data_IF_745568943402
#
_entry.id   IF_745568943402
#
_cell.length_a   1.000
_cell.length_b   1.000
_cell.length_c   1.000
_cell.angle_alpha   90.00
_cell.angle_beta   90.00
_cell.angle_gamma   90.00
#
_symmetry.space_group_name_H-M   'P 1'
#
loop_
_entity.id
_entity.type
_entity.pdbx_description
1 polymer ?
#
# COMPACT_ATOMS: atom_id res chain seq x y z
N UNK A 1 69.87 -53.38 19.10
CA UNK A 1 69.05 -53.25 17.95
C UNK A 1 67.62 -53.06 18.17
N UNK A 2 67.10 -51.82 17.91
CA UNK A 2 65.69 -51.53 18.25
C UNK A 2 65.26 -50.27 17.25
N UNK A 3 65.08 -50.26 16.02
CA UNK A 3 64.74 -49.05 14.69
C UNK A 3 63.15 -48.71 15.63
N UNK A 4 63.24 -47.06 16.33
CA UNK A 4 61.92 -46.51 16.49
C UNK A 4 61.45 -45.86 14.92
N UNK A 5 60.28 -46.11 14.22
CA UNK A 5 59.65 -45.02 13.16
C UNK A 5 59.44 -43.92 13.29
N UNK A 6 60.11 -42.72 13.41
CA UNK A 6 59.02 -41.73 13.68
C UNK A 6 57.45 -41.72 12.45
N UNK A 7 56.11 -41.56 12.87
CA UNK A 7 55.53 -41.17 11.59
C UNK A 7 55.07 -39.84 12.00
N UNK A 8 55.67 -38.91 11.06
CA UNK A 8 55.07 -37.62 10.78
C UNK A 8 53.48 -37.41 10.16
N UNK A 9 52.82 -36.87 11.15
CA UNK A 9 51.25 -36.73 11.18
C UNK A 9 51.74 -35.83 10.58
N UNK A 10 51.13 -35.24 8.94
CA UNK A 10 50.78 -33.91 8.62
C UNK A 10 49.57 -33.52 8.79
N UNK A 11 49.38 -32.73 9.51
CA UNK A 11 47.94 -31.96 9.90
C UNK A 11 47.76 -31.14 8.52
N UNK A 12 46.39 -31.46 8.04
CA UNK A 12 45.25 -30.34 6.93
C UNK A 12 45.14 -29.56 7.61
N UNK A 13 45.60 -28.28 7.28
CA UNK A 13 44.61 -26.72 7.81
C UNK A 13 43.77 -26.74 7.01
N UNK A 14 42.57 -26.67 7.06
CA UNK A 14 41.50 -26.63 6.48
C UNK A 14 41.25 -24.76 6.34
N UNK A 15 41.79 -24.37 5.47
CA UNK A 15 41.17 -22.90 5.27
C UNK A 15 39.34 -23.23 5.06
N UNK A 16 38.30 -22.73 5.92
CA UNK A 16 37.02 -22.40 6.13
C UNK A 16 37.32 -21.13 5.33
N UNK A 17 36.95 -20.78 4.06
CA UNK A 17 36.58 -19.66 3.36
C UNK A 17 35.15 -19.24 3.91
N UNK A 18 34.84 -18.30 4.47
CA UNK A 18 33.28 -18.36 4.85
C UNK A 18 32.88 -17.28 3.65
N UNK A 19 32.20 -17.91 2.96
CA UNK A 19 31.33 -16.96 2.14
C UNK A 19 30.39 -16.03 2.66
N UNK A 20 30.88 -14.60 3.05
CA UNK A 20 30.18 -13.82 3.63
C UNK A 20 28.94 -13.80 2.53
N UNK A 21 27.68 -14.55 2.56
CA UNK A 21 26.88 -14.34 1.76
C UNK A 21 25.78 -12.88 2.18
N UNK A 22 26.14 -11.76 1.60
CA UNK A 22 25.11 -10.49 1.22
C UNK A 22 23.99 -11.26 1.03
N UNK A 23 23.14 -11.40 2.52
CA UNK A 23 21.95 -11.24 1.91
C UNK A 23 21.30 -10.21 1.33
N UNK A 24 20.99 -10.32 0.01
CA UNK A 24 20.22 -9.75 -0.72
C UNK A 24 18.82 -9.30 -0.34
N UNK A 25 18.18 -8.24 0.47
CA UNK A 25 17.05 -7.95 0.55
C UNK A 25 16.05 -8.37 -0.37
N UNK A 26 15.68 -9.83 -0.78
CA UNK A 26 14.95 -9.92 -2.19
C UNK A 26 13.70 -9.42 -1.93
N UNK A 27 12.91 -9.16 -0.56
CA UNK A 27 11.44 -8.68 -0.01
C UNK A 27 11.10 -7.78 -1.15
N UNK A 28 11.93 -6.70 -1.79
CA UNK A 28 11.93 -5.98 -2.74
C UNK A 28 11.53 -6.01 -3.74
N UNK A 29 12.07 -7.17 -4.45
CA UNK A 29 11.62 -7.92 -5.55
C UNK A 29 10.69 -8.68 -5.67
N UNK A 30 10.46 -9.32 -4.14
CA UNK A 30 8.87 -10.30 -4.38
C UNK A 30 7.82 -9.74 -5.04
N UNK A 31 6.66 -10.11 -5.27
CA UNK A 31 5.52 -9.88 -5.76
C UNK A 31 4.38 -11.13 -5.13
N UNK A 32 3.31 -9.99 -4.91
CA UNK A 32 2.27 -10.80 -4.09
C UNK A 32 1.72 -11.43 -5.23
N UNK A 33 0.57 -12.18 -4.60
CA UNK A 33 -0.11 -13.64 -4.95
C UNK A 33 -1.35 -12.04 -5.81
N UNK A 34 -1.69 -12.62 -7.01
CA UNK A 34 -2.61 -12.08 -7.87
C UNK A 34 -3.82 -11.06 -7.09
N UNK A 35 -4.85 -9.88 -6.86
CA UNK A 35 -5.46 -9.84 -6.09
C UNK A 35 -6.68 -10.37 -6.15
N UNK A 36 -7.73 -10.32 -5.32
CA UNK A 36 -8.97 -11.12 -5.36
C UNK A 36 -9.59 -10.32 -6.22
N UNK A 37 -10.98 -10.97 -6.60
CA UNK A 37 -11.63 -9.99 -7.40
C UNK A 37 -13.03 -10.02 -6.41
N UNK A 38 -12.97 -8.74 -6.05
CA UNK A 38 -13.83 -8.82 -4.88
C UNK A 38 -15.52 -7.79 -5.77
N UNK A 39 -16.57 -8.10 -5.71
CA UNK A 39 -17.80 -7.32 -5.61
C UNK A 39 -17.87 -5.84 -5.24
N UNK A 40 -17.57 -4.66 -6.35
CA UNK A 40 -17.71 -3.37 -6.27
C UNK A 40 -18.83 -2.89 -6.08
N UNK A 41 -19.24 -1.58 -5.65
CA UNK A 41 -20.35 -0.89 -5.42
C UNK A 41 -21.16 -0.71 -6.17
N UNK A 42 -22.76 -1.09 -6.45
CA UNK A 42 -23.48 -0.61 -7.36
C UNK A 42 -23.77 1.04 -7.86
N UNK A 43 -23.92 0.68 -8.95
CA UNK A 43 -23.84 2.33 -9.84
C UNK A 43 -23.20 2.96 -10.42
N UNK A 44 -23.52 4.03 -11.23
CA UNK A 44 -22.58 4.31 -12.42
C UNK A 44 -20.63 4.45 -12.07
N UNK A 45 -20.19 3.94 -12.66
CA UNK A 45 -18.50 3.74 -13.21
C UNK A 45 -18.62 5.38 -13.36
N UNK A 46 -17.20 5.97 -12.45
CA UNK A 46 -16.61 7.45 -12.47
C UNK A 46 -15.59 7.31 -13.32
N UNK A 47 -14.69 5.81 -12.77
CA UNK A 47 -13.10 5.63 -12.68
C UNK A 47 -13.36 4.17 -12.09
N UNK A 48 -12.43 3.39 -13.34
CA UNK A 48 -11.69 2.32 -12.96
C UNK A 48 -10.45 2.16 -13.47
N UNK A 49 -9.79 1.52 -12.91
CA UNK A 49 -8.57 0.52 -13.80
C UNK A 49 -8.14 -0.69 -13.14
N UNK A 50 -8.26 -1.76 -13.87
CA UNK A 50 -7.45 -3.02 -13.31
C UNK A 50 -5.55 -3.47 -13.78
N UNK A 51 -5.07 -2.14 -14.04
CA UNK A 51 -3.81 -2.12 -14.65
C UNK A 51 -2.99 -3.36 -15.35
N UNK A 52 -4.30 -3.77 -16.45
CA UNK A 52 -4.55 -4.58 -17.00
C UNK A 52 -3.50 -3.73 -18.55
N UNK A 53 -3.77 -2.68 -18.82
CA UNK A 53 -2.91 -2.11 -19.73
C UNK A 53 -1.08 -1.24 -18.91
N UNK A 54 -0.34 -1.47 -19.01
CA UNK A 54 0.54 -0.92 -18.41
C UNK A 54 0.95 0.39 -18.97
N UNK A 55 -0.08 0.95 -18.85
CA UNK A 55 0.20 2.50 -19.28
C UNK A 55 -1.11 3.25 -18.17
N UNK A 56 -0.67 4.44 -17.06
CA UNK A 56 -1.52 5.05 -16.39
C UNK A 56 -2.49 6.08 -16.87
N UNK A 57 -3.31 5.66 -17.67
CA UNK A 57 -4.33 6.39 -18.58
C UNK A 57 -5.10 7.22 -17.47
N UNK A 58 -5.41 8.55 -17.50
CA UNK A 58 -6.35 9.42 -16.09
C UNK A 58 -5.65 9.48 -14.85
N UNK A 59 -4.12 9.11 -14.56
CA UNK A 59 -3.52 9.46 -13.34
C UNK A 59 -2.04 10.32 -13.11
N UNK A 60 -2.02 10.67 -12.73
CA UNK A 60 -1.09 12.38 -12.28
C UNK A 60 -0.45 11.85 -11.15
N UNK A 61 0.78 11.77 -11.42
CA UNK A 61 2.11 12.31 -10.11
C UNK A 61 3.20 13.00 -10.56
N UNK A 62 3.73 13.43 -9.77
CA UNK A 62 5.05 14.84 -9.99
C UNK A 62 5.96 13.63 -9.55
N UNK A 63 6.16 12.61 -9.27
CA UNK A 63 6.89 11.45 -8.96
C UNK A 63 6.90 10.15 -9.82
N UNK A 64 7.07 10.44 -11.33
CA UNK A 64 6.78 9.55 -12.19
C UNK A 64 7.97 7.81 -11.72
N UNK A 65 8.87 7.97 -11.77
CA UNK A 65 9.81 7.02 -11.12
C UNK A 65 9.97 5.90 -9.96
N UNK A 66 8.71 6.32 -8.93
CA UNK A 66 8.20 5.67 -8.28
C UNK A 66 7.24 4.43 -8.58
N UNK A 67 6.02 4.84 -9.67
CA UNK A 67 5.20 3.56 -9.93
C UNK A 67 5.44 3.13 -11.21
N UNK A 68 5.13 1.78 -11.25
CA UNK A 68 5.23 1.28 -12.38
C UNK A 68 3.91 0.30 -12.59
N UNK A 69 3.76 -0.15 -13.56
CA UNK A 69 2.42 -1.85 -13.68
C UNK A 69 3.83 -2.71 -13.88
N UNK A 70 3.61 -4.09 -12.93
CA UNK A 70 4.24 -5.13 -12.56
C UNK A 70 3.22 -6.30 -12.89
N UNK A 71 2.89 -7.36 -14.17
CA UNK A 71 1.93 -7.95 -14.49
C UNK A 71 1.03 -7.95 -13.93
N UNK A 72 0.06 -6.68 -14.29
CA UNK A 72 -1.07 -6.05 -14.14
C UNK A 72 -1.46 -5.71 -12.58
N UNK A 73 -0.92 -5.40 -11.77
CA UNK A 73 -1.01 -4.56 -10.71
C UNK A 73 0.03 -3.24 -10.68
N UNK A 74 -0.50 -2.06 -9.97
CA UNK A 74 0.19 -1.01 -9.83
C UNK A 74 1.18 -1.30 -8.64
N UNK A 75 2.80 -1.19 -8.51
CA UNK A 75 3.17 -1.35 -7.87
C UNK A 75 4.09 0.64 -7.68
N UNK A 76 4.15 1.02 -6.40
CA UNK A 76 4.84 1.72 -5.94
C UNK A 76 6.07 1.58 -5.05
N UNK A 77 7.46 1.90 -5.17
CA UNK A 77 8.24 1.28 -5.01
C UNK A 77 9.45 3.12 -4.51
N UNK A 78 9.43 2.97 -3.34
CA UNK A 78 10.30 4.18 -2.58
C UNK A 78 11.66 3.79 -2.04
N UNK A 79 12.84 4.71 -2.35
CA UNK A 79 13.62 4.54 -1.48
C UNK A 79 14.01 4.27 -0.27
N UNK A 80 14.38 3.36 0.44
CA UNK A 80 14.50 3.29 1.56
C UNK A 80 15.35 4.28 2.60
N UNK A 81 14.37 5.23 2.96
CA UNK A 81 14.57 6.68 3.69
C UNK A 81 13.32 6.85 4.49
N UNK A 82 13.46 7.89 5.57
CA UNK A 82 12.08 8.03 6.78
C UNK A 82 11.39 9.14 5.86
N UNK A 83 10.04 9.12 5.82
CA UNK A 83 9.40 10.24 5.88
C UNK A 83 8.89 10.75 4.50
N UNK A 84 9.09 9.43 3.43
CA UNK A 84 9.21 9.95 1.90
C UNK A 84 7.92 9.60 1.67
N UNK A 85 7.31 10.57 0.79
CA UNK A 85 5.82 10.24 0.06
C UNK A 85 5.95 10.62 -0.85
N UNK A 86 4.94 9.54 -1.99
CA UNK A 86 4.48 10.02 -3.12
C UNK A 86 2.73 9.68 -3.70
N UNK A 87 2.54 10.38 -4.42
CA UNK A 87 1.05 10.13 -4.28
C UNK A 87 0.30 9.91 -6.08
N UNK A 88 -0.60 8.78 -6.37
CA UNK A 88 -0.59 8.85 -7.81
C UNK A 88 -2.39 9.32 -7.61
N UNK A 89 -2.24 10.36 -8.34
CA UNK A 89 -3.86 10.82 -8.38
C UNK A 89 -4.66 10.76 -9.25
N UNK A 90 -5.97 10.54 -9.61
CA UNK A 90 -6.91 10.18 -10.45
C UNK A 90 -8.09 11.16 -10.27
N UNK A 91 -9.31 11.05 -11.34
CA UNK A 91 -10.36 11.21 -10.95
C UNK A 91 -10.85 12.91 -11.31
N UNK A 92 -12.17 13.63 -10.71
CA UNK A 92 -12.54 15.13 -11.12
C UNK A 92 -13.01 15.33 -10.05
N UNK A 93 -12.68 16.91 -9.54
CA UNK A 93 -12.78 17.96 -8.53
C UNK A 93 -14.10 17.71 -7.97
N UNK A 94 -15.18 17.33 -9.13
CA UNK A 94 -16.62 17.68 -8.98
C UNK A 94 -17.06 16.53 -8.26
N UNK A 95 -16.40 15.00 -8.35
CA UNK A 95 -16.85 13.80 -7.20
C UNK A 95 -17.49 14.19 -5.56
N UNK A 96 -18.87 14.05 -5.16
CA UNK A 96 -18.82 14.51 -4.13
C UNK A 96 -19.56 12.94 -3.21
N UNK A 97 -20.44 12.09 -3.58
CA UNK A 97 -21.17 10.88 -3.07
C UNK A 97 -20.59 10.33 -3.75
N UNK A 98 -19.42 9.21 -3.37
CA UNK A 98 -18.86 8.10 -4.14
C UNK A 98 -18.57 7.06 -3.37
N UNK A 99 -18.45 5.97 -3.84
CA UNK A 99 -17.80 4.54 -3.19
C UNK A 99 -16.71 4.34 -3.94
N UNK A 100 -15.79 4.16 -3.47
CA UNK A 100 -14.28 3.92 -3.58
C UNK A 100 -13.92 2.29 -3.23
N UNK A 101 -13.54 1.51 -4.45
CA UNK A 101 -13.32 0.46 -4.00
C UNK A 101 -12.01 0.17 -4.29
N UNK A 102 -11.19 -0.47 -4.02
CA UNK A 102 -9.58 -0.82 -4.05
C UNK A 102 -9.27 -2.15 -3.57
N UNK A 103 -7.95 -2.83 -4.07
CA UNK A 103 -7.34 -4.12 -3.40
C UNK A 103 -6.08 -3.67 -3.24
N UNK A 104 -5.41 -3.38 -1.87
CA UNK A 104 -3.88 -2.94 -1.64
C UNK A 104 -3.43 -4.23 -1.12
N UNK A 105 -1.86 -4.05 -0.95
CA UNK A 105 -0.90 -5.06 -0.62
C UNK A 105 0.09 -4.66 -0.30
N UNK A 106 0.44 -4.09 0.91
CA UNK A 106 2.15 -3.81 1.51
C UNK A 106 2.58 -5.07 1.46
N UNK A 107 4.19 -5.17 1.02
CA UNK A 107 5.14 -6.32 0.66
C UNK A 107 6.43 -5.44 1.83
N UNK A 108 6.16 -4.54 2.20
CA UNK A 108 7.82 -3.70 2.37
C UNK A 108 6.85 -2.13 3.51
N UNK A 109 7.05 -2.83 4.62
CA UNK A 109 6.62 -0.85 5.34
C UNK A 109 5.32 -1.34 6.03
N UNK A 110 4.68 -0.33 6.34
CA UNK A 110 3.27 -0.20 7.39
C UNK A 110 2.31 0.57 6.72
N UNK A 111 2.38 2.20 5.82
CA UNK A 111 1.13 2.54 5.92
C UNK A 111 0.29 2.07 4.19
N UNK A 112 -0.07 1.96 4.29
CA UNK A 112 -0.92 1.35 2.75
C UNK A 112 -2.40 2.00 2.80
N UNK A 113 -3.20 2.22 1.70
CA UNK A 113 -4.34 3.08 1.63
C UNK A 113 -4.71 3.65 0.25
N UNK A 114 -5.90 4.74 0.59
CA UNK A 114 -6.13 5.92 -0.14
C UNK A 114 -6.10 7.01 0.14
N UNK A 115 -6.46 8.47 -0.02
CA UNK A 115 -6.49 9.47 0.01
C UNK A 115 -7.85 10.00 -0.85
N UNK A 116 -9.15 10.51 -0.22
CA UNK A 116 -10.61 10.81 -0.99
C UNK A 116 -10.56 11.82 -0.72
N UNK A 117 -11.52 12.20 -1.61
CA UNK A 117 -12.03 13.91 -1.84
C UNK A 117 -10.39 14.78 -2.17
N UNK A 118 -9.90 14.32 -2.73
CA UNK A 118 -8.53 15.25 -3.13
C UNK A 118 -8.83 16.14 -3.87
N UNK A 119 -8.73 17.38 -3.30
CA UNK A 119 -8.49 19.23 -4.03
C UNK A 119 -7.25 19.42 -3.65
N UNK A 120 -6.94 20.38 -4.14
CA UNK A 120 -5.84 21.16 -4.02
C UNK A 120 -4.65 20.43 -3.14
N UNK A 121 -4.65 19.43 -3.40
CA UNK A 121 -3.71 18.87 -2.40
C UNK A 121 -3.44 18.22 -0.98
N UNK A 122 -5.45 18.65 -0.98
CA UNK A 122 -5.79 17.98 0.34
C UNK A 122 -7.06 17.14 0.40
N UNK A 123 -7.11 16.20 1.28
CA UNK A 123 -8.18 15.20 1.44
C UNK A 123 -8.21 14.15 2.36
N UNK A 124 -9.31 13.37 2.26
CA UNK A 124 -9.35 12.50 4.00
C UNK A 124 -8.67 11.19 3.80
N UNK A 125 -7.11 11.29 4.34
CA UNK A 125 -6.34 9.72 4.52
C UNK A 125 -7.19 8.90 4.99
N UNK A 126 -7.40 7.70 4.31
CA UNK A 126 -7.71 6.46 4.87
C UNK A 126 -6.52 5.27 4.77
N UNK A 127 -6.04 5.30 5.95
CA UNK A 127 -4.40 4.54 6.62
C UNK A 127 -5.03 3.68 7.09
N UNK A 128 -4.72 2.05 6.28
CA UNK A 128 -4.64 0.87 7.26
C UNK A 128 -2.84 0.64 7.26
N UNK A 129 -3.06 0.40 8.46
CA UNK A 129 -1.27 0.10 9.13
C UNK A 129 -0.92 -1.31 9.11
N UNK A 130 -0.19 -1.82 8.93
CA UNK A 130 0.65 -3.21 9.40
C UNK A 130 1.51 -2.97 11.08
N UNK A 131 2.53 -3.93 10.60
CA UNK A 131 3.04 -3.91 11.59
C UNK A 131 2.85 -3.98 13.10
N UNK A 132 3.37 -3.36 13.86
CA UNK A 132 2.70 -3.32 15.01
C UNK A 132 2.04 -2.39 15.50
N UNK A 133 1.09 -1.57 14.54
CA UNK A 133 -0.38 -0.66 14.55
C UNK A 133 -1.34 -1.94 14.76
N UNK A 134 -1.45 -2.46 13.40
CA UNK A 134 -2.79 -3.39 13.31
C UNK A 134 -3.70 -2.46 13.34
N UNK A 135 -4.15 -1.53 12.56
CA UNK A 135 -5.07 -0.48 12.80
C UNK A 135 -5.46 0.15 11.30
N UNK A 136 -6.64 0.71 11.33
CA UNK A 136 -7.81 1.71 10.56
C UNK A 136 -7.35 3.26 10.97
N UNK A 137 -6.49 3.96 10.62
CA UNK A 137 -6.84 5.23 11.04
C UNK A 137 -7.16 6.61 9.73
N UNK A 138 -8.14 6.83 10.14
CA UNK A 138 -8.72 8.14 8.94
C UNK A 138 -7.96 9.35 9.64
N UNK A 139 -7.56 10.50 8.51
CA UNK A 139 -6.95 11.43 8.90
C UNK A 139 -7.59 12.27 7.95
N UNK A 140 -7.47 13.52 8.58
CA UNK A 140 -8.45 15.00 7.90
C UNK A 140 -6.30 16.16 8.29
N UNK A 141 -5.85 15.95 7.18
CA UNK A 141 -4.49 16.29 7.30
C UNK A 141 -3.85 15.56 7.96
N UNK A 142 -2.47 16.16 9.00
CA UNK A 142 -2.37 15.13 10.23
C UNK A 142 -2.95 14.70 11.69
N UNK A 143 -4.41 15.77 11.59
CA UNK A 143 -5.25 14.86 12.51
C UNK A 143 -5.65 14.18 12.25
N UNK A 144 -5.95 12.72 13.24
CA UNK A 144 -6.59 11.43 13.39
C UNK A 144 -8.12 12.09 13.41
N UNK A 145 -9.10 11.57 12.71
CA UNK A 145 -10.71 11.52 13.28
C UNK A 145 -11.45 10.38 13.32
N UNK A 146 -10.72 9.52 12.94
CA UNK A 146 -11.04 8.06 13.34
C UNK A 146 -10.08 7.07 13.64
N UNK A 147 -9.90 6.09 14.26
CA UNK A 147 -9.28 4.71 14.45
C UNK A 147 -10.30 3.64 14.60
N UNK A 148 -9.99 2.47 14.07
CA UNK A 148 -9.90 1.36 14.55
C UNK A 148 -9.07 -0.01 14.22
N UNK A 149 -9.51 -1.03 15.15
CA UNK A 149 -8.09 -2.31 15.28
C UNK A 149 -8.96 -2.78 13.77
N UNK A 150 -7.09 -3.05 12.84
CA UNK A 150 -7.53 -3.53 11.76
C UNK A 150 -6.91 -4.74 11.72
N UNK A 151 -6.39 -5.81 11.87
CA UNK A 151 -5.26 -7.42 11.89
C UNK A 151 -5.19 -7.55 10.29
N UNK A 152 -3.77 -7.21 10.02
CA UNK A 152 -3.46 -6.86 8.56
C UNK A 152 -1.76 -7.43 8.40
N UNK A 153 -1.24 -8.09 7.60
CA UNK A 153 0.18 -7.99 7.27
C UNK A 153 0.82 -7.86 5.38
N UNK A 154 1.86 -8.26 6.02
CA UNK A 154 3.05 -7.96 4.59
C UNK A 154 2.53 -8.99 3.57
N UNK A 155 2.58 -8.90 2.24
CA UNK A 155 2.30 -9.50 1.86
C UNK A 155 0.99 -10.23 1.26
N UNK A 156 -0.31 -9.70 2.12
CA UNK A 156 -1.59 -10.25 2.02
C UNK A 156 -2.44 -9.08 1.36
N UNK A 157 -2.70 -9.23 0.28
CA UNK A 157 -4.26 -8.02 -0.32
C UNK A 157 -5.25 -7.71 0.84
N UNK A 158 -6.01 -6.90 0.89
CA UNK A 158 -7.04 -6.05 1.92
C UNK A 158 -7.76 -5.31 0.87
N UNK A 159 -8.85 -5.92 1.08
CA UNK A 159 -10.12 -5.11 -0.17
C UNK A 159 -10.60 -3.99 0.92
N UNK A 160 -10.22 -2.55 0.27
CA UNK A 160 -10.88 -1.77 0.80
C UNK A 160 -12.09 -1.02 0.10
N UNK A 161 -12.76 -0.58 1.18
CA UNK A 161 -14.50 0.39 0.71
C UNK A 161 -14.12 0.94 1.08
N UNK A 162 -14.40 2.67 0.76
CA UNK A 162 -14.73 3.69 1.43
C UNK A 162 -16.28 4.69 0.60
N UNK A 163 -16.94 4.51 1.70
CA UNK A 163 -18.18 5.40 1.01
C UNK A 163 -18.61 6.72 1.67
N UNK A 164 -18.32 7.81 0.89
CA UNK A 164 -18.58 8.96 1.31
C UNK A 164 -20.05 9.71 0.97
N UNK A 165 -21.10 10.19 1.57
CA UNK A 165 -22.45 10.73 1.13
C UNK A 165 -22.54 12.10 1.97
N UNK A 166 -22.06 13.11 1.66
CA UNK A 166 -22.15 14.30 2.63
C UNK A 166 -21.18 14.36 3.26
N UNK A 167 -21.71 14.52 4.62
CA UNK A 167 -20.71 14.50 5.90
C UNK A 167 -20.38 12.96 6.13
N UNK A 168 -21.31 12.24 5.72
CA UNK A 168 -20.89 10.57 6.36
C UNK A 168 -20.17 9.98 5.50
N UNK A 169 -19.20 9.45 6.42
CA UNK A 169 -17.97 8.14 5.82
C UNK A 169 -18.03 6.75 6.61
N UNK A 170 -17.85 6.11 5.81
CA UNK A 170 -17.78 4.57 5.75
C UNK A 170 -16.56 3.53 5.39
N UNK A 171 -15.87 3.12 6.03
CA UNK A 171 -14.91 2.37 5.80
C UNK A 171 -15.18 0.95 6.10
N UNK A 172 -14.77 0.32 4.98
CA UNK A 172 -14.73 -1.62 4.87
C UNK A 172 -13.59 -1.70 4.43
N UNK A 173 -12.99 -3.36 4.98
CA UNK A 173 -11.67 -3.81 5.06
C UNK A 173 -12.11 -5.06 5.40
N UNK A 174 -11.75 -5.78 4.00
CA UNK A 174 -12.26 -7.35 3.85
C UNK A 174 -13.54 -7.70 3.50
N UNK A 175 -14.92 -6.58 3.74
CA UNK A 175 -16.08 -6.89 3.85
C UNK A 175 -16.63 -6.43 5.53
N UNK A 176 -15.66 -5.90 6.37
CA UNK A 176 -16.08 -5.81 8.22
C UNK A 176 -16.11 -4.26 8.08
N UNK A 177 -17.42 -3.98 8.05
CA UNK A 177 -17.84 -2.38 8.36
C UNK A 177 -16.04 -1.96 9.99
N UNK A 178 -15.58 -1.44 9.56
CA UNK A 178 -13.85 -0.70 10.77
C UNK A 178 -14.89 0.61 11.08
N UNK A 179 -15.38 1.36 9.98
CA UNK A 179 -15.28 2.89 10.38
C UNK A 179 -16.58 3.25 9.91
N UNK A 180 -17.72 4.40 10.88
CA UNK A 180 -18.66 4.77 9.85
C UNK A 180 -19.34 5.64 10.92
N UNK A 181 -18.88 7.16 10.14
CA UNK A 181 -19.53 8.57 11.18
C UNK A 181 -20.06 9.18 10.00
N UNK A 182 -20.84 9.90 10.60
CA UNK A 182 -21.47 11.33 10.14
C UNK A 182 -20.76 12.56 10.83
N UNK A 183 -21.03 13.69 10.49
CA UNK A 183 -19.96 14.32 10.97
C UNK A 183 -19.35 15.41 9.99
N UNK A 184 -18.62 17.03 10.60
CA UNK A 184 -17.79 17.89 9.46
C UNK A 184 -16.63 17.42 9.15
N UNK A 185 -17.04 17.15 8.03
CA UNK A 185 -15.34 16.60 7.43
C UNK A 185 -14.95 18.43 6.59
N UNK A 186 -13.56 19.10 7.65
CA UNK A 186 -13.33 20.39 7.43
C UNK A 186 -12.32 20.42 6.23
N UNK A 187 -12.24 20.05 5.17
CA UNK A 187 -11.28 19.89 4.62
C UNK A 187 -12.24 20.21 3.34
N UNK A 188 -12.39 18.98 2.70
CA UNK A 188 -13.45 18.92 1.32
C UNK A 188 -14.61 18.32 1.30
N UNK A 189 -15.16 18.61 0.31
CA UNK A 189 -16.93 17.82 0.57
C UNK A 189 -16.83 17.11 -1.39
N UNK A 190 -15.61 17.18 -1.43
CA UNK A 190 -15.47 16.95 -2.99
C UNK A 190 -14.36 16.81 -3.65
N UNK A 191 -13.97 16.10 -4.38
CA UNK A 191 -12.67 15.50 -4.98
C UNK A 191 -12.32 14.39 -5.77
N UNK A 192 -11.13 14.13 -6.23
CA UNK A 192 -10.85 12.72 -6.77
C UNK A 192 -10.46 12.26 -5.51
N UNK A 193 -9.45 11.39 -6.21
CA UNK A 193 -8.72 10.30 -5.48
C UNK A 193 -7.17 10.64 -5.53
N UNK A 194 -6.18 9.79 -4.32
CA UNK A 194 -4.67 9.22 -4.76
C UNK A 194 -4.72 8.12 -3.89
N UNK A 195 -3.33 7.53 -4.60
CA UNK A 195 -3.19 6.52 -3.99
C UNK A 195 -1.76 6.47 -3.58
N UNK A 196 -1.41 6.45 -2.42
CA UNK A 196 -0.58 7.03 -1.63
C UNK A 196 0.88 5.89 -1.37
N UNK A 197 2.01 6.25 -1.63
CA UNK A 197 2.82 5.37 -0.90
C UNK A 197 3.66 6.38 0.03
N UNK A 198 4.47 5.34 0.96
CA UNK A 198 4.42 6.12 2.40
C UNK A 198 5.46 5.30 3.55
N UNK A 199 6.40 5.92 3.09
CA UNK A 199 7.90 4.78 4.14
C UNK A 199 7.56 5.09 5.84
N UNK A 200 6.82 6.12 6.30
CA UNK A 200 7.04 6.16 7.47
C UNK A 200 7.69 6.45 8.53
N UNK A 201 7.63 6.22 9.35
CA UNK A 201 9.15 5.80 10.40
C UNK A 201 9.80 4.85 10.02
N UNK A 202 9.40 3.48 9.22
CA UNK A 202 10.26 2.42 9.21
C UNK A 202 11.00 2.73 8.10
N UNK A 203 11.00 3.48 7.15
CA UNK A 203 11.92 3.95 6.21
C UNK A 203 12.08 3.16 4.83
N UNK A 204 10.67 2.41 4.29
CA UNK A 204 10.78 0.99 4.22
C UNK A 204 9.11 1.43 2.80
N UNK A 205 9.14 1.49 1.98
CA UNK A 205 7.41 1.04 1.03
C UNK A 205 8.22 0.53 -0.48
N UNK A 206 7.19 -0.34 -0.64
CA UNK A 206 6.79 -1.37 -1.32
C UNK A 206 5.34 -1.78 -1.41
N UNK A 207 4.46 -1.48 -2.22
CA UNK A 207 2.67 -1.76 -1.82
C UNK A 207 2.56 -1.76 -3.66
N UNK A 208 1.66 -2.62 -3.28
CA UNK A 208 0.71 -3.00 -4.56
C UNK A 208 -0.62 -2.64 -4.67
N UNK A 209 -1.40 -1.73 -5.39
CA UNK A 209 -2.30 -1.88 -5.71
C UNK A 209 -3.24 -2.39 -7.24
N UNK A 210 -4.08 -2.70 -7.11
CA UNK A 210 -5.20 -3.38 -8.00
C UNK A 210 -6.95 -2.88 -7.69
N UNK A 211 -7.61 -3.54 -9.01
CA UNK A 211 -9.18 -3.40 -8.98
C UNK A 211 -9.25 -2.26 -8.61
N UNK A 212 -9.07 -1.23 -8.89
CA UNK A 212 -9.57 0.36 -8.17
C UNK A 212 -10.93 0.54 -9.14
N UNK A 213 -11.93 0.96 -8.05
CA UNK A 213 -13.28 1.76 -8.92
C UNK A 213 -14.16 2.47 -8.51
N UNK A 214 -14.22 3.33 -9.20
CA UNK A 214 -14.93 4.96 -8.02
C UNK A 214 -16.46 4.53 -8.71
N UNK A 215 -17.30 4.43 -7.94
CA UNK A 215 -18.74 4.64 -8.52
C UNK A 215 -19.61 5.50 -7.77
N UNK A 216 -20.89 6.06 -8.85
CA UNK A 216 -21.00 7.60 -7.88
C UNK A 216 -22.38 6.65 -7.08
N UNK A 217 -22.22 7.47 -5.69
CA UNK A 217 -23.42 7.02 -4.82
C UNK A 217 -25.25 7.96 -5.28
N UNK A 218 -25.89 7.38 -5.01
CA UNK A 218 -27.12 8.44 -5.31
C UNK A 218 -27.35 8.84 -3.87
#
# INVERSE_FOLDING_TARGET
MNRSRWIRSAAALALLVGVCGATFDDTRSALPPPAPRVPVAKGRTLFADDFSSSRLVGWRTDQPKVWSVVRGMLRADLPDHKQLRALLMAGDSTWTNVAIDLDVCMMRGVDKGVVVRVLDGKGLGIDLRGGEYQDLVVYQGALPIGRATAINGNGTWNHLRVELRGTHFKVVVNGDTLLEREGRLYLTERGGIALPAYTGGSGQCTVYYDNIVVTALD
#
